data_IF_353889977252
#
_entry.id   IF_353889977252
#
_cell.length_a   1.000
_cell.length_b   1.000
_cell.length_c   1.000
_cell.angle_alpha   90.00
_cell.angle_beta   90.00
_cell.angle_gamma   90.00
#
_symmetry.space_group_name_H-M   'P 1'
#
loop_
_entity.id
_entity.type
_entity.pdbx_description
1 polymer ?
#
# COMPACT_ATOMS: atom_id res chain seq x y z
N UNK A 1 30.22 45.79 15.43
CA UNK A 1 31.22 45.07 14.72
C UNK A 1 31.08 43.61 14.86
N UNK A 2 31.23 42.71 14.05
CA UNK A 2 30.63 41.48 13.71
C UNK A 2 30.99 39.96 15.07
N UNK A 3 29.82 39.71 15.23
CA UNK A 3 30.52 38.20 15.82
C UNK A 3 30.34 37.47 14.86
N UNK A 4 31.38 36.70 14.33
CA UNK A 4 31.97 35.53 13.61
C UNK A 4 31.57 34.27 13.97
N UNK A 5 30.91 33.58 13.30
CA UNK A 5 30.35 32.52 13.09
C UNK A 5 30.80 31.29 12.31
N UNK A 6 31.74 31.48 12.36
CA UNK A 6 32.57 30.31 11.90
C UNK A 6 33.18 29.22 12.47
N UNK A 7 32.69 27.76 12.70
CA UNK A 7 33.46 26.82 13.24
C UNK A 7 32.13 25.68 13.14
N UNK A 8 32.36 24.59 13.18
CA UNK A 8 31.14 23.09 13.54
C UNK A 8 31.67 23.10 15.18
N UNK A 9 31.13 23.04 16.11
CA UNK A 9 31.57 22.84 17.16
C UNK A 9 31.52 21.40 17.77
N UNK A 10 33.05 20.90 17.75
CA UNK A 10 33.41 19.61 17.83
C UNK A 10 32.15 18.98 19.10
N UNK A 11 32.01 18.02 19.09
CA UNK A 11 31.16 16.93 19.66
C UNK A 11 32.32 16.65 20.56
N UNK A 12 32.11 16.56 22.11
CA UNK A 12 33.19 16.34 22.89
C UNK A 12 32.56 14.50 23.21
N UNK A 13 34.39 14.14 22.99
CA UNK A 13 33.58 12.66 23.48
C UNK A 13 34.33 11.40 21.85
N UNK A 14 34.42 11.89 20.56
CA UNK A 14 35.09 11.68 19.71
C UNK A 14 36.39 12.07 19.17
N UNK A 15 37.37 11.05 18.33
CA UNK A 15 38.47 11.22 18.08
C UNK A 15 38.24 12.11 16.70
N UNK A 16 38.78 13.17 16.49
CA UNK A 16 38.22 13.86 14.82
C UNK A 16 40.24 14.30 14.59
N UNK A 17 40.75 13.50 13.26
CA UNK A 17 41.64 14.34 13.32
C UNK A 17 41.91 16.19 12.29
N UNK A 18 42.97 16.30 12.64
CA UNK A 18 42.98 17.42 12.42
C UNK A 18 42.59 18.72 11.02
N UNK A 19 41.63 17.69 10.04
CA UNK A 19 40.61 18.12 9.05
C UNK A 19 39.27 17.53 9.15
N UNK A 20 39.16 16.99 10.51
CA UNK A 20 37.78 17.06 10.87
C UNK A 20 36.94 15.19 9.95
N UNK A 21 37.57 14.53 9.78
CA UNK A 21 37.56 13.23 9.56
C UNK A 21 37.76 12.14 10.04
N UNK A 22 36.38 11.52 10.83
CA UNK A 22 36.40 10.37 11.56
C UNK A 22 36.84 9.19 11.16
N UNK A 23 37.77 8.90 11.94
CA UNK A 23 38.47 7.82 11.94
C UNK A 23 37.41 6.59 12.55
N UNK A 24 37.32 5.84 11.19
CA UNK A 24 35.88 5.13 11.68
C UNK A 24 36.86 3.88 12.49
N UNK A 25 36.50 3.59 13.60
CA UNK A 25 36.56 2.17 13.96
C UNK A 25 35.15 1.63 15.04
N UNK A 26 34.23 0.75 14.40
CA UNK A 26 32.90 0.29 15.11
C UNK A 26 32.25 1.06 15.95
N UNK A 27 30.89 1.92 15.22
CA UNK A 27 30.06 2.09 16.07
C UNK A 27 29.51 0.70 16.52
N UNK A 28 29.98 0.54 17.91
CA UNK A 28 29.10 -0.70 19.09
C UNK A 28 28.66 -0.27 19.50
N UNK A 29 27.13 -0.02 18.96
CA UNK A 29 26.04 0.42 19.76
C UNK A 29 26.15 -0.66 21.27
N UNK A 30 26.61 0.15 22.75
CA UNK A 30 26.41 -0.52 23.81
C UNK A 30 25.05 -1.58 24.23
N UNK A 31 24.55 -2.33 24.08
CA UNK A 31 23.14 -2.69 24.32
C UNK A 31 23.32 -2.75 25.97
N UNK A 32 23.05 -1.76 26.88
CA UNK A 32 22.47 -2.11 28.07
C UNK A 32 21.49 -2.65 28.47
N UNK A 33 21.42 -3.89 29.10
CA UNK A 33 20.14 -4.72 28.81
C UNK A 33 19.14 -4.00 30.21
N UNK A 34 18.10 -3.91 29.94
CA UNK A 34 17.03 -3.98 30.66
C UNK A 34 16.79 -4.41 32.25
N UNK A 35 16.68 -4.00 33.40
CA UNK A 35 16.29 -4.38 34.60
C UNK A 35 14.64 -4.83 33.94
N UNK A 36 14.87 -6.40 34.41
CA UNK A 36 13.82 -7.08 33.72
C UNK A 36 13.53 -8.34 32.26
N UNK A 37 14.32 -9.10 32.84
CA UNK A 37 14.38 -10.43 31.24
C UNK A 37 15.13 -10.87 30.32
N UNK A 38 15.83 -11.87 31.11
CA UNK A 38 17.05 -12.57 30.46
C UNK A 38 17.17 -13.28 29.22
N UNK A 39 18.24 -12.82 28.51
CA UNK A 39 18.91 -14.25 27.88
C UNK A 39 19.39 -13.50 26.26
N UNK A 40 20.83 -12.71 26.69
CA UNK A 40 21.81 -12.90 24.72
C UNK A 40 22.86 -13.66 25.16
N UNK A 41 23.36 -14.48 25.16
CA UNK A 41 24.40 -15.16 24.77
C UNK A 41 26.08 -14.03 24.26
N UNK A 42 26.60 -13.53 24.63
CA UNK A 42 27.69 -13.33 23.75
C UNK A 42 28.71 -14.22 23.61
N UNK A 43 29.25 -14.22 22.12
CA UNK A 43 30.80 -14.71 22.08
C UNK A 43 31.24 -14.03 21.39
N UNK A 44 32.19 -13.02 22.21
CA UNK A 44 33.20 -12.73 21.47
C UNK A 44 34.36 -13.27 20.79
N UNK A 45 34.65 -13.31 20.20
CA UNK A 45 36.38 -13.79 19.01
C UNK A 45 36.46 -12.68 18.39
N UNK A 46 37.77 -11.78 18.14
CA UNK A 46 38.22 -10.95 17.29
C UNK A 46 38.63 -11.04 16.22
N UNK A 47 38.68 -10.13 15.16
CA UNK A 47 39.06 -10.28 13.93
C UNK A 47 38.41 -9.40 13.25
N UNK A 48 39.07 -8.58 12.31
CA UNK A 48 38.61 -7.31 11.53
C UNK A 48 37.27 -7.50 10.21
N UNK A 49 36.51 -7.58 11.06
CA UNK A 49 35.29 -8.29 9.99
C UNK A 49 34.92 -7.05 9.03
N UNK A 50 34.84 -7.54 7.81
CA UNK A 50 34.08 -6.87 6.10
C UNK A 50 32.68 -6.48 6.60
N UNK A 51 32.31 -4.81 6.96
CA UNK A 51 30.60 -5.16 7.08
C UNK A 51 30.04 -4.94 5.55
N UNK A 52 29.11 -6.01 4.97
CA UNK A 52 28.85 -6.28 4.05
C UNK A 52 27.38 -5.43 4.36
N UNK A 53 26.74 -5.48 5.45
CA UNK A 53 25.55 -5.20 5.75
C UNK A 53 25.80 -3.49 6.71
N UNK A 54 24.98 -2.81 6.55
CA UNK A 54 24.82 -1.36 7.12
C UNK A 54 23.31 -1.11 7.75
N UNK A 55 23.04 -0.93 8.84
CA UNK A 55 22.03 -0.74 9.80
C UNK A 55 22.40 0.01 10.40
N UNK A 56 21.45 1.19 10.73
CA UNK A 56 21.31 2.26 11.58
C UNK A 56 20.49 2.72 12.05
N UNK A 57 19.37 2.80 13.20
CA UNK A 57 18.33 3.44 13.57
C UNK A 57 18.55 4.22 14.39
N UNK A 58 18.06 5.25 14.84
CA UNK A 58 17.93 6.29 15.70
C UNK A 58 16.29 5.89 16.42
N UNK A 59 16.70 5.90 17.85
CA UNK A 59 15.46 5.37 18.65
C UNK A 59 14.84 6.52 19.35
N UNK A 60 14.03 7.28 19.29
CA UNK A 60 13.27 8.04 19.44
C UNK A 60 13.23 8.22 20.78
N UNK A 61 13.82 9.35 21.84
CA UNK A 61 13.54 10.04 22.77
C UNK A 61 13.29 11.48 23.09
N UNK A 62 12.01 11.72 23.67
CA UNK A 62 11.34 12.81 23.58
C UNK A 62 12.21 14.14 24.21
N UNK A 63 11.64 15.37 24.31
CA UNK A 63 11.01 16.74 23.49
C UNK A 63 11.56 17.93 23.67
N UNK A 64 12.74 17.67 22.86
CA UNK A 64 13.50 19.29 22.78
C UNK A 64 13.92 19.55 21.25
N UNK A 65 13.37 20.42 20.09
CA UNK A 65 13.87 21.14 19.07
C UNK A 65 15.32 20.87 19.03
N UNK A 66 16.03 19.35 19.29
CA UNK A 66 17.14 19.12 18.24
C UNK A 66 16.71 18.73 17.31
N UNK A 67 17.22 19.19 16.11
CA UNK A 67 17.25 18.71 15.16
C UNK A 67 18.53 17.59 14.49
N UNK A 68 18.34 16.46 14.42
CA UNK A 68 19.15 15.68 14.70
C UNK A 68 19.81 15.65 13.34
N UNK A 69 21.48 15.58 13.04
CA UNK A 69 21.61 15.78 11.50
C UNK A 69 22.55 14.44 11.50
N UNK A 70 22.43 13.66 10.50
CA UNK A 70 23.40 12.50 10.02
C UNK A 70 23.90 12.86 8.21
N UNK A 71 24.77 12.56 8.49
CA UNK A 71 25.05 12.17 6.98
C UNK A 71 25.15 11.11 6.47
N UNK A 72 24.86 10.74 4.97
CA UNK A 72 24.68 9.24 4.52
C UNK A 72 26.27 8.69 4.58
N UNK A 73 26.49 7.24 5.61
CA UNK A 73 27.40 6.79 5.02
C UNK A 73 28.23 6.48 4.03
N UNK A 74 29.10 6.29 3.60
CA UNK A 74 29.88 6.32 2.23
C UNK A 74 30.95 4.79 2.69
N UNK A 75 30.28 3.81 1.49
CA UNK A 75 30.57 2.63 2.21
C UNK A 75 31.17 1.75 0.20
N UNK A 76 32.29 2.14 0.05
CA UNK A 76 32.37 1.17 -1.43
C UNK A 76 32.22 -0.83 -1.24
N UNK A 77 32.25 -0.74 -0.02
CA UNK A 77 31.82 -2.51 0.15
C UNK A 77 30.12 -3.10 0.55
N UNK A 78 29.69 -2.01 1.16
CA UNK A 78 28.18 -2.58 1.65
C UNK A 78 26.80 -2.81 0.71
N UNK A 79 26.83 -4.21 0.64
CA UNK A 79 25.75 -4.51 -0.42
C UNK A 79 24.56 -3.26 0.21
N UNK A 80 24.18 -4.29 1.47
CA UNK A 80 22.64 -3.88 2.04
C UNK A 80 22.70 -2.50 2.85
N UNK A 81 22.17 -1.80 3.07
CA UNK A 81 22.00 -0.30 3.71
C UNK A 81 20.56 0.16 3.70
N UNK A 82 20.63 -0.10 5.55
CA UNK A 82 19.38 0.40 6.21
C UNK A 82 19.21 1.66 6.79
N UNK A 83 19.01 2.72 6.45
CA UNK A 83 19.21 4.10 7.28
C UNK A 83 16.99 4.41 8.33
N UNK A 84 17.10 4.24 9.46
CA UNK A 84 16.03 4.88 9.76
C UNK A 84 16.52 6.04 10.99
N UNK A 85 15.93 7.46 10.61
CA UNK A 85 16.49 8.57 11.14
C UNK A 85 16.02 9.17 12.20
N UNK A 86 14.91 8.54 12.55
CA UNK A 86 13.99 9.54 13.80
C UNK A 86 13.60 11.03 13.08
N UNK A 87 13.56 11.34 11.79
CA UNK A 87 13.12 12.27 10.69
C UNK A 87 14.34 13.48 10.90
N UNK A 88 15.81 12.68 11.08
CA UNK A 88 16.99 13.86 11.36
C UNK A 88 17.34 14.45 9.58
N UNK A 89 17.51 15.59 9.88
CA UNK A 89 18.48 16.20 8.69
C UNK A 89 19.48 15.29 8.11
N UNK A 90 19.13 14.68 6.60
CA UNK A 90 20.40 13.68 6.04
C UNK A 90 20.79 14.84 5.10
N UNK A 91 22.37 14.85 5.33
CA UNK A 91 22.80 14.96 4.12
C UNK A 91 23.27 14.22 2.90
N UNK A 92 22.91 14.22 1.88
CA UNK A 92 22.98 13.96 0.86
C UNK A 92 24.90 13.87 0.12
N UNK A 93 25.59 13.48 0.31
CA UNK A 93 27.02 13.66 -0.33
C UNK A 93 26.78 13.86 -1.88
N UNK A 94 27.91 14.06 -2.21
CA UNK A 94 28.17 15.02 -3.59
C UNK A 94 28.78 13.39 -4.38
N UNK A 95 28.22 12.64 -5.21
CA UNK A 95 28.03 12.10 -6.08
C UNK A 95 29.97 11.72 -6.28
N UNK A 96 30.11 11.24 -5.61
CA UNK A 96 31.73 10.49 -5.71
C UNK A 96 31.66 9.25 -6.16
N UNK A 97 32.82 9.16 -7.35
CA UNK A 97 32.96 7.84 -7.77
C UNK A 97 33.32 6.36 -6.75
N UNK A 98 32.79 5.81 -7.14
CA UNK A 98 33.16 4.39 -5.91
C UNK A 98 32.20 4.22 -4.66
N UNK A 99 32.12 5.02 -4.42
CA UNK A 99 31.27 5.14 -2.43
C UNK A 99 30.73 4.13 -2.42
N UNK A 100 29.57 3.73 -3.66
CA UNK A 100 28.17 2.91 -3.40
C UNK A 100 28.34 1.92 -4.51
N UNK A 101 29.43 1.33 -4.93
CA UNK A 101 29.32 0.83 -6.15
C UNK A 101 28.85 -0.87 -5.94
N UNK A 102 28.66 -1.57 -4.62
CA UNK A 102 28.52 -2.72 -4.04
C UNK A 102 27.12 -2.95 -3.92
N UNK A 103 26.78 -1.55 -3.49
CA UNK A 103 25.22 -1.14 -3.04
C UNK A 103 23.97 -1.59 -3.84
N UNK A 104 23.62 -2.57 -3.51
CA UNK A 104 22.83 -3.84 -4.45
C UNK A 104 21.42 -3.41 -3.22
N UNK A 105 20.87 -3.26 -2.30
CA UNK A 105 19.60 -2.70 -1.31
C UNK A 105 19.96 -1.10 -0.64
N UNK A 106 19.05 -0.23 -0.95
CA UNK A 106 19.07 0.61 -0.06
C UNK A 106 17.78 0.87 0.35
N UNK A 107 17.52 0.74 1.83
CA UNK A 107 16.23 1.61 2.83
C UNK A 107 16.25 2.79 3.44
N UNK A 108 16.14 4.03 2.98
CA UNK A 108 15.75 5.13 3.83
C UNK A 108 14.52 5.28 4.23
N UNK A 109 14.74 5.42 5.81
CA UNK A 109 13.60 5.65 6.84
C UNK A 109 13.04 6.87 7.48
N UNK A 110 12.27 7.62 7.69
CA UNK A 110 11.77 8.47 8.75
C UNK A 110 13.26 9.43 8.46
N UNK A 111 13.24 10.27 7.38
CA UNK A 111 14.24 10.90 7.03
C UNK A 111 13.90 12.24 6.48
N UNK A 112 14.75 13.70 6.74
CA UNK A 112 14.23 14.48 5.68
C UNK A 112 15.84 14.90 5.19
N UNK A 113 15.60 15.17 3.79
CA UNK A 113 16.58 15.36 2.70
C UNK A 113 16.82 16.35 2.89
N UNK A 114 18.23 17.13 3.28
CA UNK A 114 18.48 18.31 3.25
C UNK A 114 19.60 18.99 2.35
N UNK A 115 19.03 19.74 0.73
CA UNK A 115 19.66 19.87 -0.27
C UNK A 115 21.14 20.57 0.19
N UNK A 116 22.30 19.76 -0.06
CA UNK A 116 23.61 20.58 -0.08
C UNK A 116 23.81 21.75 -0.54
N UNK A 117 22.83 22.07 -1.80
CA UNK A 117 23.29 23.52 -2.63
C UNK A 117 22.09 23.84 -3.37
N UNK A 118 22.04 24.49 -4.15
CA UNK A 118 21.19 25.09 -4.76
C UNK A 118 20.56 24.56 -6.04
N UNK A 119 21.10 23.28 -6.25
CA UNK A 119 20.88 21.96 -7.59
C UNK A 119 20.24 21.00 -6.62
N UNK A 120 19.10 20.92 -6.80
CA UNK A 120 17.75 19.92 -6.10
C UNK A 120 17.81 18.57 -6.71
N UNK A 121 18.75 18.09 -6.99
CA UNK A 121 19.05 16.86 -7.65
C UNK A 121 19.94 15.85 -6.80
N UNK A 122 20.63 15.55 -5.91
CA UNK A 122 21.11 15.08 -5.14
C UNK A 122 21.39 13.31 -4.73
N UNK A 123 19.77 13.08 -4.73
CA UNK A 123 19.96 11.60 -4.37
C UNK A 123 19.90 11.32 -5.75
N UNK A 124 18.89 11.75 -6.41
CA UNK A 124 18.89 10.95 -8.13
C UNK A 124 20.14 10.89 -8.39
N UNK A 125 21.14 11.86 -8.54
CA UNK A 125 22.35 11.61 -9.02
C UNK A 125 23.10 10.46 -8.07
N UNK A 126 22.86 10.79 -6.82
CA UNK A 126 23.78 9.53 -6.24
C UNK A 126 23.47 8.02 -6.45
N UNK A 127 21.53 7.91 -6.90
CA UNK A 127 21.11 6.40 -7.26
C UNK A 127 21.45 6.65 -8.72
N UNK A 128 22.22 7.08 -9.27
CA UNK A 128 22.46 6.82 -10.77
C UNK A 128 23.25 5.86 -11.18
N UNK A 129 23.22 4.79 -12.46
CA UNK A 129 24.04 3.91 -12.80
C UNK A 129 25.12 3.87 -12.43
N UNK A 130 26.06 5.47 -12.66
CA UNK A 130 27.67 5.52 -12.63
C UNK A 130 27.84 5.36 -11.11
N UNK A 131 26.73 5.59 -9.65
CA UNK A 131 27.28 5.05 -8.66
C UNK A 131 27.00 4.19 -7.38
N UNK A 132 25.73 3.92 -8.17
CA UNK A 132 24.94 2.69 -7.41
C UNK A 132 24.92 1.65 -8.68
N UNK A 133 26.18 0.84 -9.30
CA UNK A 133 25.64 0.18 -10.80
C UNK A 133 24.75 -1.23 -10.18
N UNK A 134 25.08 -1.90 -9.03
CA UNK A 134 24.37 -3.28 -8.71
C UNK A 134 23.34 -2.53 -7.77
N UNK A 135 22.13 -1.74 -7.65
CA UNK A 135 21.29 -1.57 -6.87
C UNK A 135 20.39 -2.13 -8.00
N UNK A 136 19.57 -3.01 -7.24
CA UNK A 136 18.53 -3.92 -7.09
C UNK A 136 16.92 -3.28 -6.40
N UNK A 137 16.82 -2.81 -5.31
CA UNK A 137 15.66 -2.53 -4.45
C UNK A 137 16.26 -1.43 -3.85
N UNK A 138 15.49 -0.45 -4.09
CA UNK A 138 15.43 1.21 -3.79
C UNK A 138 14.11 1.30 -2.57
N UNK A 139 14.26 1.62 -1.27
CA UNK A 139 12.93 1.70 -0.65
C UNK A 139 13.03 3.32 0.11
N UNK A 140 12.18 4.13 -0.32
CA UNK A 140 11.58 5.42 0.35
C UNK A 140 10.63 5.48 1.04
N UNK A 141 10.84 5.24 2.62
CA UNK A 141 9.86 5.44 3.78
C UNK A 141 9.64 6.69 4.37
N UNK A 142 8.73 7.44 4.76
CA UNK A 142 8.45 8.56 5.43
C UNK A 142 9.58 9.83 5.47
N UNK A 143 9.24 9.88 4.12
CA UNK A 143 11.07 10.80 3.67
C UNK A 143 10.15 12.52 3.30
N UNK A 144 11.26 13.42 4.28
CA UNK A 144 10.91 14.55 4.01
C UNK A 144 12.08 15.19 3.14
N UNK A 145 11.88 17.02 2.82
CA UNK A 145 12.34 17.30 1.94
C UNK A 145 12.89 17.07 0.50
N UNK A 146 12.11 16.11 -0.22
CA UNK A 146 12.33 15.35 -1.79
C UNK A 146 11.25 16.10 -2.31
N UNK A 147 11.31 16.89 -3.22
CA UNK A 147 10.74 17.63 -3.73
C UNK A 147 10.14 16.82 -5.67
N UNK A 148 11.25 16.33 -5.83
CA UNK A 148 11.93 15.68 -7.03
C UNK A 148 12.51 14.67 -7.19
N UNK A 149 12.70 13.52 -7.41
CA UNK A 149 13.18 12.59 -7.96
C UNK A 149 13.52 12.15 -9.08
N UNK A 150 14.77 12.26 -9.63
CA UNK A 150 15.03 12.05 -10.96
C UNK A 150 15.89 10.62 -10.71
N UNK A 151 15.58 9.41 -11.52
CA UNK A 151 16.32 8.38 -11.24
C UNK A 151 16.87 7.69 -12.57
N UNK A 152 18.03 7.15 -12.99
CA UNK A 152 18.42 6.91 -14.20
C UNK A 152 19.19 5.95 -13.45
N UNK A 153 18.32 5.03 -13.21
CA UNK A 153 18.84 3.73 -12.76
C UNK A 153 19.98 2.80 -13.89
N UNK A 154 20.20 1.60 -13.43
CA UNK A 154 21.21 0.84 -13.96
C UNK A 154 19.87 -0.22 -14.53
N UNK A 155 20.09 -1.01 -15.58
CA UNK A 155 19.47 -2.01 -15.65
C UNK A 155 19.01 -3.22 -14.89
N UNK A 156 19.68 -3.16 -13.30
CA UNK A 156 19.77 -4.01 -11.98
C UNK A 156 18.85 -3.18 -11.60
N UNK A 157 18.15 -2.24 -11.29
CA UNK A 157 17.27 -2.13 -10.37
C UNK A 157 15.47 -2.52 -10.94
N UNK A 158 15.54 -3.36 -9.47
CA UNK A 158 14.38 -4.49 -10.28
C UNK A 158 13.00 -3.63 -9.24
N UNK A 159 13.33 -3.31 -7.75
CA UNK A 159 12.13 -3.01 -7.14
C UNK A 159 12.50 -1.32 -6.91
N UNK A 160 11.30 -0.55 -6.89
CA UNK A 160 11.63 0.98 -6.31
C UNK A 160 10.01 1.13 -5.54
N UNK A 161 10.55 1.54 -4.53
CA UNK A 161 9.11 1.96 -2.88
C UNK A 161 9.79 3.09 -3.15
N UNK A 162 8.18 4.00 -2.93
CA UNK A 162 8.26 5.39 -2.68
C UNK A 162 6.94 5.27 -1.30
N UNK A 163 6.89 5.31 -0.25
CA UNK A 163 5.78 5.41 0.90
C UNK A 163 6.11 6.28 1.60
N UNK A 164 5.40 7.33 1.76
CA UNK A 164 5.45 8.68 2.34
C UNK A 164 6.08 9.56 2.01
N UNK A 165 6.36 9.75 0.76
CA UNK A 165 7.65 10.70 0.15
C UNK A 165 6.85 12.45 -0.06
N UNK A 166 6.24 12.53 1.20
CA UNK A 166 5.41 14.00 1.52
C UNK A 166 6.07 15.15 0.65
N UNK A 167 6.64 15.50 0.32
CA UNK A 167 7.25 16.93 -0.38
C UNK A 167 7.35 16.19 -2.15
N UNK A 168 7.17 15.03 -2.67
CA UNK A 168 7.04 14.37 -4.05
C UNK A 168 6.19 15.19 -4.99
N UNK A 169 6.38 15.96 -5.88
CA UNK A 169 5.54 16.63 -7.41
C UNK A 169 6.34 16.14 -8.41
N UNK A 170 7.28 16.15 -8.53
CA UNK A 170 8.16 15.68 -9.67
C UNK A 170 9.30 14.31 -9.48
N UNK A 171 8.39 13.40 -10.47
CA UNK A 171 8.87 11.88 -10.37
C UNK A 171 9.58 11.44 -12.08
N UNK A 172 10.64 11.32 -12.46
CA UNK A 172 11.15 10.82 -13.50
C UNK A 172 11.73 9.71 -13.64
N UNK A 173 11.80 8.45 -13.94
CA UNK A 173 12.24 7.07 -13.62
C UNK A 173 12.87 6.63 -15.14
N UNK A 174 13.72 6.68 -15.28
CA UNK A 174 14.47 5.64 -16.10
C UNK A 174 15.21 4.76 -15.77
N UNK A 175 14.44 3.23 -16.02
CA UNK A 175 15.00 2.22 -15.16
C UNK A 175 14.46 0.76 -16.29
N UNK A 176 15.23 0.41 -16.97
CA UNK A 176 14.86 -0.64 -18.22
C UNK A 176 14.41 -1.77 -17.61
N UNK A 177 15.17 -1.93 -16.06
CA UNK A 177 15.05 -3.64 -15.39
C UNK A 177 14.07 -3.82 -14.60
N UNK A 178 13.34 -2.51 -14.03
CA UNK A 178 12.59 -2.08 -13.00
C UNK A 178 11.52 -3.23 -13.28
N UNK A 179 10.82 -4.36 -12.63
CA UNK A 179 9.84 -5.23 -12.40
C UNK A 179 8.87 -4.79 -11.45
N UNK A 180 9.05 -3.74 -10.01
CA UNK A 180 7.94 -3.61 -8.96
C UNK A 180 8.27 -2.39 -8.99
N UNK A 181 7.02 -1.61 -8.98
CA UNK A 181 6.97 0.44 -8.25
C UNK A 181 5.75 0.46 -7.78
N UNK A 182 6.30 0.96 -6.27
CA UNK A 182 4.93 0.92 -5.42
C UNK A 182 5.24 2.43 -5.22
N UNK A 183 3.79 3.48 -5.27
CA UNK A 183 3.84 4.43 -5.31
C UNK A 183 3.21 5.00 -4.15
N UNK A 184 3.17 5.06 -2.77
CA UNK A 184 1.83 5.02 -1.76
C UNK A 184 2.20 6.35 -0.82
N UNK A 185 1.17 7.40 -0.62
CA UNK A 185 1.33 8.15 0.43
C UNK A 185 1.60 9.50 -0.12
N UNK A 186 2.20 9.61 -1.55
CA UNK A 186 3.02 10.70 -2.24
C UNK A 186 1.94 11.61 -2.22
N UNK A 187 1.25 12.34 -1.88
CA UNK A 187 -0.30 12.98 -2.07
C UNK A 187 -0.11 14.13 -2.65
N UNK A 188 1.38 14.76 -2.93
CA UNK A 188 1.78 16.31 -3.54
C UNK A 188 1.72 15.72 -4.59
N UNK A 189 2.08 14.46 -5.48
CA UNK A 189 1.85 13.71 -6.95
C UNK A 189 0.28 14.20 -7.08
N UNK A 190 -0.58 14.14 -6.38
CA UNK A 190 -2.16 14.34 -6.98
C UNK A 190 -2.24 15.39 -7.21
N UNK A 191 -1.47 17.10 -7.13
CA UNK A 191 -1.22 18.39 -7.08
C UNK A 191 -1.31 18.52 -8.88
N UNK A 192 -2.03 19.92 -9.07
CA UNK A 192 -2.57 19.93 -10.89
C UNK A 192 -1.06 20.24 -11.01
N UNK A 193 0.15 20.70 -10.16
CA UNK A 193 1.38 21.22 -10.88
C UNK A 193 2.25 19.69 -10.78
N UNK A 194 1.54 18.36 -10.61
CA UNK A 194 2.53 17.45 -10.36
C UNK A 194 2.87 16.84 -11.77
N UNK A 195 4.36 15.96 -11.88
CA UNK A 195 4.40 15.81 -13.07
C UNK A 195 5.65 13.87 -13.07
N UNK A 196 4.74 13.23 -13.50
CA UNK A 196 5.04 11.83 -13.28
C UNK A 196 5.70 10.98 -14.94
N UNK A 197 6.92 11.03 -15.06
CA UNK A 197 7.17 10.35 -16.29
C UNK A 197 8.19 8.84 -15.89
N UNK A 198 7.66 7.90 -16.41
CA UNK A 198 7.96 6.04 -16.18
C UNK A 198 8.52 6.05 -17.45
N UNK A 199 9.84 5.48 -17.52
CA UNK A 199 10.32 4.55 -18.63
C UNK A 199 10.63 3.53 -17.99
N UNK A 200 9.97 2.02 -17.80
CA UNK A 200 10.12 1.04 -17.31
C UNK A 200 9.69 0.06 -18.25
N UNK A 201 10.42 -0.65 -19.55
CA UNK A 201 9.64 -1.47 -20.28
C UNK A 201 9.24 -2.56 -19.73
N UNK A 202 10.12 -3.18 -18.63
CA UNK A 202 9.82 -4.56 -17.99
C UNK A 202 8.91 -4.45 -17.00
N UNK A 203 7.75 -3.41 -16.37
CA UNK A 203 7.15 -3.35 -14.86
C UNK A 203 6.13 -4.45 -15.06
N UNK A 204 6.39 -5.46 -14.53
CA UNK A 204 5.05 -5.95 -14.00
C UNK A 204 3.86 -6.10 -12.85
N UNK A 205 4.94 -5.48 -11.44
CA UNK A 205 3.53 -4.84 -10.99
C UNK A 205 4.16 -3.21 -10.45
N UNK A 206 2.44 -2.71 -10.71
CA UNK A 206 2.44 -1.40 -9.89
C UNK A 206 1.22 -1.10 -9.02
N UNK A 207 2.13 -0.84 -8.28
CA UNK A 207 0.76 0.21 -7.22
C UNK A 207 1.30 1.68 -7.26
N UNK A 208 0.04 2.24 -7.22
CA UNK A 208 0.18 3.22 -7.48
C UNK A 208 -1.23 4.39 -7.06
N UNK A 209 -1.23 4.92 -5.75
CA UNK A 209 -2.38 5.30 -4.84
C UNK A 209 -2.02 6.68 -5.30
N UNK A 210 -1.22 7.52 -5.74
CA UNK A 210 -1.66 9.12 -5.64
C UNK A 210 -1.04 9.43 -6.94
N UNK A 211 -2.36 9.17 -7.99
CA UNK A 211 -1.67 9.39 -9.29
C UNK A 211 -1.93 10.91 -10.38
N UNK A 212 -1.20 11.39 -10.96
CA UNK A 212 -1.28 12.85 -11.23
C UNK A 212 -2.16 12.94 -12.48
N UNK A 213 -1.91 14.09 -12.92
CA UNK A 213 -3.44 14.14 -13.68
C UNK A 213 -2.90 13.53 -15.53
N UNK A 214 -3.83 12.96 -16.30
CA UNK A 214 -2.95 12.29 -17.19
C UNK A 214 -2.46 12.68 -18.27
N UNK A 215 -3.01 14.77 -18.10
CA UNK A 215 -2.00 15.03 -19.33
C UNK A 215 -0.42 15.01 -18.81
N UNK A 216 -0.07 14.95 -17.46
CA UNK A 216 1.26 15.32 -16.74
C UNK A 216 1.62 13.68 -16.58
N UNK A 217 1.40 12.68 -17.05
CA UNK A 217 1.57 11.15 -17.04
C UNK A 217 2.24 10.70 -18.63
N UNK A 218 3.76 10.55 -18.22
CA UNK A 218 4.22 9.93 -19.31
C UNK A 218 4.70 8.71 -18.81
N UNK A 219 4.01 7.35 -19.44
CA UNK A 219 4.54 6.22 -18.76
C UNK A 219 4.81 4.73 -19.87
N UNK A 220 5.86 4.81 -20.10
CA UNK A 220 6.62 3.83 -21.30
C UNK A 220 6.21 2.23 -20.27
N UNK A 221 5.98 1.22 -21.02
CA UNK A 221 5.86 -0.06 -20.10
C UNK A 221 4.59 -0.34 -19.57
N UNK A 222 3.45 0.82 -19.61
CA UNK A 222 2.44 0.30 -18.89
C UNK A 222 1.52 -0.71 -19.54
N UNK A 223 1.82 -1.25 -20.80
CA UNK A 223 1.58 -2.59 -21.85
C UNK A 223 2.28 -3.67 -21.31
N UNK A 224 3.31 -3.27 -20.13
CA UNK A 224 4.03 -4.51 -19.86
C UNK A 224 3.21 -5.40 -18.27
N UNK A 225 2.51 -4.07 -17.93
CA UNK A 225 2.16 -4.61 -16.02
C UNK A 225 1.07 -5.36 -16.45
N UNK A 226 0.98 -6.67 -15.39
CA UNK A 226 0.04 -7.54 -15.02
C UNK A 226 -0.30 -7.67 -13.83
N UNK A 227 -0.10 -6.54 -13.11
CA UNK A 227 -1.16 -6.27 -11.57
C UNK A 227 -0.90 -5.28 -11.31
N UNK A 228 -2.22 -4.34 -11.06
CA UNK A 228 -2.13 -3.22 -10.49
C UNK A 228 -2.93 -3.61 -8.99
N UNK A 229 -1.64 -2.42 -8.37
CA UNK A 229 -2.49 -2.96 -6.87
C UNK A 229 -2.23 -1.72 -6.28
N UNK A 230 -3.00 -1.41 -5.04
CA UNK A 230 -3.85 -0.05 -4.25
C UNK A 230 -4.12 1.03 -5.06
N UNK A 231 -4.74 0.92 -6.43
CA UNK A 231 -5.45 2.05 -7.27
C UNK A 231 -6.54 2.60 -6.57
N UNK A 232 -6.00 4.31 -6.54
CA UNK A 232 -7.25 4.19 -5.83
C UNK A 232 -8.03 5.14 -6.37
N UNK A 233 -9.77 5.02 -6.19
CA UNK A 233 -10.51 5.62 -6.69
C UNK A 233 -11.62 6.32 -5.69
N UNK A 234 -11.98 7.63 -5.80
CA UNK A 234 -12.68 8.37 -5.75
C UNK A 234 -14.54 7.55 -5.90
N UNK A 235 -15.16 7.00 -4.81
CA UNK A 235 -16.69 6.58 -5.44
C UNK A 235 -17.72 7.62 -5.38
N UNK A 236 -16.83 8.93 -4.89
CA UNK A 236 -18.29 10.21 -5.05
C UNK A 236 -17.30 11.38 -5.51
N UNK A 237 -17.39 12.45 -5.30
CA UNK A 237 -16.54 13.64 -5.36
C UNK A 237 -17.54 15.29 -5.79
N UNK A 238 -16.70 16.30 -5.32
CA UNK A 238 -17.13 17.51 -5.58
C UNK A 238 -16.55 17.90 -7.41
N UNK A 239 -17.21 18.29 -8.49
CA UNK A 239 -16.68 18.32 -9.72
C UNK A 239 -15.37 19.47 -9.19
N UNK A 240 -14.36 18.98 -10.29
CA UNK A 240 -13.51 19.91 -10.62
C UNK A 240 -12.50 19.99 -8.70
N UNK A 241 -12.72 19.01 -7.90
CA UNK A 241 -11.76 18.73 -7.01
C UNK A 241 -11.57 17.16 -6.64
N UNK A 242 -12.28 16.40 -6.55
CA UNK A 242 -11.56 14.99 -6.89
C UNK A 242 -11.78 14.61 -8.36
N UNK A 243 -11.02 13.62 -8.50
CA UNK A 243 -11.16 13.08 -10.03
C UNK A 243 -10.10 11.33 -9.92
N UNK A 244 -11.00 10.80 -10.97
CA UNK A 244 -9.79 9.66 -10.87
C UNK A 244 -10.07 9.38 -12.42
N UNK A 245 -9.13 10.69 -12.96
CA UNK A 245 -8.58 10.90 -13.95
C UNK A 245 -7.32 9.98 -14.41
N UNK A 246 -6.53 9.99 -13.35
CA UNK A 246 -5.67 9.27 -13.75
C UNK A 246 -5.66 7.92 -13.38
N UNK A 247 -5.78 7.69 -12.45
CA UNK A 247 -6.48 6.38 -12.06
C UNK A 247 -7.20 5.34 -13.51
N UNK A 248 -8.03 6.03 -13.56
CA UNK A 248 -8.60 5.79 -15.09
C UNK A 248 -7.74 5.50 -16.05
N UNK A 249 -6.51 6.59 -16.44
CA UNK A 249 -5.75 6.28 -17.33
C UNK A 249 -5.03 5.02 -17.25
N UNK A 250 -4.57 4.83 -16.25
CA UNK A 250 -4.08 3.85 -15.64
C UNK A 250 -4.10 2.53 -15.93
N UNK A 251 -5.70 2.37 -16.01
CA UNK A 251 -7.09 1.36 -16.29
C UNK A 251 -6.91 1.01 -17.19
N UNK A 252 -6.79 1.85 -18.34
CA UNK A 252 -6.97 1.80 -19.63
C UNK A 252 -5.75 1.88 -20.54
N UNK A 253 -4.68 1.83 -19.95
CA UNK A 253 -3.51 1.74 -20.70
C UNK A 253 -2.55 0.35 -19.73
N UNK A 254 -2.94 -0.37 -19.13
CA UNK A 254 -2.41 -1.46 -18.43
C UNK A 254 -3.45 -2.61 -19.05
N UNK A 255 -3.42 -2.66 -20.25
CA UNK A 255 -4.01 -3.54 -20.91
C UNK A 255 -4.13 -4.85 -20.89
N UNK A 256 -2.54 -5.75 -20.27
CA UNK A 256 -2.34 -6.82 -20.48
C UNK A 256 -2.12 -7.03 -18.89
N UNK A 257 -2.93 -5.91 -17.79
CA UNK A 257 -3.13 -6.52 -16.48
C UNK A 257 -4.52 -7.62 -16.10
N UNK A 258 -4.03 -8.45 -15.56
CA UNK A 258 -5.07 -9.76 -15.24
C UNK A 258 -5.26 -9.70 -13.37
N UNK A 259 -4.86 -8.73 -12.44
CA UNK A 259 -4.78 -8.54 -11.34
C UNK A 259 -4.67 -7.20 -10.91
N UNK A 260 -6.11 -7.02 -10.10
CA UNK A 260 -6.25 -5.00 -10.01
C UNK A 260 -6.57 -5.33 -8.44
N UNK A 261 -6.06 -4.78 -7.86
CA UNK A 261 -6.14 -4.32 -6.09
C UNK A 261 -6.66 -2.71 -6.40
N UNK A 262 -7.77 -2.22 -5.55
CA UNK A 262 -8.05 -1.43 -5.50
C UNK A 262 -8.72 -0.53 -4.22
N UNK A 263 -8.14 0.58 -3.83
CA UNK A 263 -8.77 1.25 -2.39
C UNK A 263 -9.77 2.22 -2.88
N UNK A 264 -10.90 2.28 -2.46
CA UNK A 264 -12.42 3.06 -2.94
C UNK A 264 -12.76 3.90 -1.18
N UNK A 265 -12.54 4.80 -1.23
CA UNK A 265 -13.19 6.00 -0.44
C UNK A 265 -14.14 6.99 -1.42
N UNK A 266 -15.01 7.79 -0.13
CA UNK A 266 -15.89 8.82 -0.10
C UNK A 266 -14.61 9.75 -0.20
N UNK A 267 -15.30 11.45 -0.35
CA UNK A 267 -14.67 12.13 0.15
C UNK A 267 -14.70 12.42 1.52
N UNK A 268 -13.13 12.53 1.94
CA UNK A 268 -12.81 12.26 3.29
C UNK A 268 -12.99 13.97 3.93
N UNK A 269 -13.54 15.07 3.16
CA UNK A 269 -13.61 16.11 4.01
C UNK A 269 -15.09 16.51 4.95
N UNK A 270 -14.25 16.39 6.23
CA UNK A 270 -14.50 16.16 7.49
C UNK A 270 -15.57 17.62 7.48
N UNK A 271 -14.77 18.57 7.14
CA UNK A 271 -15.57 20.07 6.98
C UNK A 271 -17.24 20.46 6.33
N UNK A 272 -17.30 18.91 5.26
CA UNK A 272 -18.28 19.38 4.26
C UNK A 272 -19.76 19.17 5.27
N UNK A 273 -20.53 19.25 6.21
CA UNK A 273 -21.83 19.36 6.90
C UNK A 273 -22.50 18.93 5.82
N UNK A 274 -22.57 18.92 4.39
CA UNK A 274 -23.88 18.63 4.01
C UNK A 274 -22.88 18.19 2.29
N UNK A 275 -23.36 16.74 2.34
CA UNK A 275 -22.83 15.51 1.05
C UNK A 275 -23.84 15.94 -0.50
N UNK A 276 -25.31 17.15 -0.06
CA UNK A 276 -25.43 17.06 -1.38
C UNK A 276 -25.10 17.36 -2.57
N UNK A 277 -23.54 18.12 -2.42
CA UNK A 277 -23.09 18.59 -3.78
C UNK A 277 -22.28 18.19 -4.32
N UNK A 278 -22.06 16.34 -3.49
CA UNK A 278 -21.08 15.62 -4.58
C UNK A 278 -21.78 14.68 -5.11
N UNK A 279 -21.25 14.31 -6.31
CA UNK A 279 -21.84 13.12 -7.39
C UNK A 279 -20.85 11.71 -7.58
N UNK A 280 -21.58 10.51 -8.26
CA UNK A 280 -20.78 9.50 -8.24
C UNK A 280 -20.19 9.93 -9.14
N UNK A 281 -18.43 9.67 -9.25
CA UNK A 281 -17.09 9.86 -10.48
C UNK A 281 -16.80 8.31 -10.70
N UNK A 282 -17.42 7.05 -10.89
CA UNK A 282 -16.82 6.13 -10.68
C UNK A 282 -17.68 5.23 -12.18
N UNK A 283 -18.75 6.53 -12.91
CA UNK A 283 -18.79 6.10 -14.49
C UNK A 283 -17.76 6.16 -15.16
N UNK A 284 -16.68 6.49 -14.90
CA UNK A 284 -15.67 6.86 -16.11
C UNK A 284 -14.90 5.74 -16.60
N UNK A 285 -14.78 4.59 -15.11
CA UNK A 285 -14.44 3.68 -15.46
C UNK A 285 -14.71 2.74 -16.29
N UNK A 286 -13.08 1.99 -16.59
CA UNK A 286 -13.60 1.71 -18.43
C UNK A 286 -13.99 -0.04 -18.34
N UNK A 287 -14.62 -0.46 -18.94
CA UNK A 287 -14.65 -2.04 -18.91
C UNK A 287 -13.50 -2.55 -18.69
N UNK A 288 -12.96 -3.96 -17.62
CA UNK A 288 -11.69 -4.23 -17.76
C UNK A 288 -12.20 -6.09 -17.67
N UNK A 289 -11.69 -5.97 -19.38
CA UNK A 289 -11.93 -7.93 -19.37
C UNK A 289 -11.42 -8.54 -19.15
N UNK A 290 -10.46 -8.04 -18.82
CA UNK A 290 -8.71 -9.17 -18.97
C UNK A 290 -8.49 -9.78 -17.40
N UNK A 291 -9.23 -8.70 -16.31
CA UNK A 291 -9.10 -8.86 -14.90
C UNK A 291 -9.86 -10.11 -14.61
N UNK A 292 -9.06 -10.76 -14.07
CA UNK A 292 -9.32 -11.93 -13.60
C UNK A 292 -9.43 -12.44 -11.66
N UNK A 293 -8.64 -11.38 -11.02
CA UNK A 293 -8.59 -10.94 -9.65
C UNK A 293 -8.88 -9.87 -9.22
N UNK A 294 -9.76 -9.35 -8.33
CA UNK A 294 -9.87 -8.50 -8.20
C UNK A 294 -10.10 -8.15 -6.45
N UNK A 295 -9.00 -7.56 -5.88
CA UNK A 295 -9.48 -6.93 -4.59
C UNK A 295 -9.46 -5.70 -4.40
N UNK A 296 -10.60 -5.19 -3.68
CA UNK A 296 -11.26 -3.86 -3.15
C UNK A 296 -10.89 -3.56 -1.35
N UNK A 297 -10.27 -2.80 -1.59
CA UNK A 297 -10.49 -2.03 0.23
C UNK A 297 -11.36 -0.85 0.32
N UNK A 298 -12.61 -1.08 1.28
CA UNK A 298 -13.53 -0.41 1.05
C UNK A 298 -13.66 0.43 2.62
N UNK A 299 -12.67 2.11 2.32
CA UNK A 299 -12.84 2.64 3.47
C UNK A 299 -14.06 2.71 4.60
N UNK A 300 -15.29 2.63 3.87
CA UNK A 300 -16.54 3.19 4.27
C UNK A 300 -17.33 2.09 3.74
N UNK A 301 -18.80 1.97 4.77
CA UNK A 301 -19.91 1.37 4.21
C UNK A 301 -20.88 2.47 4.03
N UNK A 302 -21.88 1.57 2.71
CA UNK A 302 -22.56 2.09 1.86
C UNK A 302 -21.86 2.64 0.79
N UNK A 303 -20.93 1.96 0.15
CA UNK A 303 -19.84 1.77 -0.78
C UNK A 303 -20.50 0.91 -2.11
N UNK A 304 -21.43 0.10 -1.46
CA UNK A 304 -21.76 -1.09 -2.17
C UNK A 304 -22.19 -0.80 -3.68
N UNK A 305 -22.98 0.13 -3.89
CA UNK A 305 -23.05 1.11 -5.65
C UNK A 305 -22.04 0.56 -6.29
N UNK A 306 -20.97 1.21 -5.45
CA UNK A 306 -19.64 1.43 -6.17
C UNK A 306 -19.05 0.26 -6.62
N UNK A 307 -18.75 -0.63 -5.54
CA UNK A 307 -18.39 -1.95 -5.39
C UNK A 307 -18.78 -2.63 -6.64
N UNK A 308 -20.59 -2.53 -6.97
CA UNK A 308 -21.27 -3.02 -7.93
C UNK A 308 -20.73 -2.96 -9.43
N UNK A 309 -20.16 -1.40 -9.62
CA UNK A 309 -20.86 -1.05 -10.84
C UNK A 309 -19.24 -1.22 -11.19
N UNK A 310 -17.95 -1.37 -9.92
CA UNK A 310 -16.56 -1.50 -10.39
C UNK A 310 -16.55 -3.30 -10.78
N UNK A 311 -17.52 -4.24 -10.01
CA UNK A 311 -17.42 -5.16 -10.14
C UNK A 311 -18.04 -5.75 -11.24
N UNK A 312 -18.95 -5.05 -11.89
CA UNK A 312 -20.05 -4.97 -13.23
C UNK A 312 -18.65 -4.84 -14.83
N UNK A 313 -18.01 -4.26 -14.42
CA UNK A 313 -16.94 -3.98 -14.97
C UNK A 313 -15.88 -4.57 -15.50
N UNK A 314 -15.95 -5.85 -15.12
CA UNK A 314 -14.92 -7.14 -15.11
C UNK A 314 -15.53 -8.51 -15.08
N UNK A 315 -15.89 -8.73 -16.24
CA UNK A 315 -16.50 -10.11 -17.12
C UNK A 315 -16.11 -10.97 -16.99
N UNK A 316 -14.73 -11.13 -16.83
CA UNK A 316 -13.69 -12.29 -16.78
C UNK A 316 -13.31 -12.77 -15.02
N UNK A 317 -13.90 -11.94 -14.47
CA UNK A 317 -13.81 -11.90 -12.93
C UNK A 317 -13.71 -13.54 -11.95
N UNK A 318 -12.62 -14.03 -11.78
CA UNK A 318 -12.32 -15.75 -11.33
C UNK A 318 -12.01 -15.65 -9.48
N UNK A 319 -11.89 -14.69 -9.09
CA UNK A 319 -11.43 -14.56 -7.65
C UNK A 319 -11.79 -12.63 -7.10
N UNK A 320 -12.42 -12.66 -6.31
CA UNK A 320 -12.94 -11.53 -5.56
C UNK A 320 -12.64 -11.32 -4.30
N UNK A 321 -12.10 -10.64 -4.08
CA UNK A 321 -12.04 -10.38 -2.38
C UNK A 321 -12.63 -8.54 -1.78
N UNK A 322 -13.14 -8.67 -1.00
CA UNK A 322 -13.67 -7.17 -0.57
C UNK A 322 -13.26 -6.89 0.81
N UNK A 323 -12.21 -6.04 1.40
CA UNK A 323 -11.87 -5.85 3.10
C UNK A 323 -13.15 -4.52 3.14
N UNK A 324 -13.74 -4.35 4.27
CA UNK A 324 -14.76 -3.55 4.66
C UNK A 324 -14.15 -3.15 5.96
N UNK A 325 -13.29 -1.89 6.14
CA UNK A 325 -12.35 -1.13 6.83
C UNK A 325 -12.47 -0.52 7.61
N UNK A 326 -13.45 0.35 7.35
CA UNK A 326 -13.98 1.60 8.82
C UNK A 326 -15.35 1.53 8.86
N UNK A 327 -15.96 1.15 10.19
CA UNK A 327 -17.41 1.27 10.51
C UNK A 327 -18.10 2.53 10.77
N UNK A 328 -19.04 3.27 9.88
CA UNK A 328 -19.87 4.31 10.26
C UNK A 328 -20.59 4.15 11.53
N UNK A 329 -20.51 5.66 11.90
CA UNK A 329 -20.60 5.36 13.56
C UNK A 329 -22.50 5.58 13.34
N UNK A 330 -23.34 4.78 13.80
CA UNK A 330 -24.67 5.18 13.59
C UNK A 330 -24.96 6.16 14.18
N UNK A 331 -24.52 6.68 15.06
CA UNK A 331 -24.83 7.84 15.61
C UNK A 331 -24.60 9.17 14.26
N UNK A 332 -24.08 8.99 13.48
CA UNK A 332 -23.85 9.70 12.58
C UNK A 332 -24.61 10.89 12.51
N UNK A 333 -24.83 12.17 11.34
CA UNK A 333 -25.67 13.49 11.32
C UNK A 333 -26.58 11.99 10.30
N UNK A 334 -28.11 12.85 10.14
CA UNK A 334 -29.29 12.29 9.33
C UNK A 334 -28.65 12.92 7.87
N UNK A 335 -27.26 13.75 7.88
CA UNK A 335 -26.61 14.11 6.37
C UNK A 335 -25.26 13.29 6.28
N UNK A 336 -25.25 12.03 6.73
CA UNK A 336 -24.10 10.88 6.23
C UNK A 336 -24.54 10.71 5.36
N UNK A 337 -23.78 10.17 4.55
CA UNK A 337 -23.17 9.40 2.99
C UNK A 337 -23.99 8.22 3.16
N UNK A 338 -23.70 7.34 4.12
CA UNK A 338 -24.63 6.27 4.49
C UNK A 338 -26.28 6.16 4.40
N UNK A 339 -26.76 6.91 4.19
CA UNK A 339 -28.10 7.62 3.76
C UNK A 339 -29.00 7.53 2.05
N UNK A 340 -27.94 7.60 1.49
CA UNK A 340 -27.87 7.82 -0.29
C UNK A 340 -27.95 7.21 -0.91
N UNK A 341 -27.41 5.73 -0.46
CA UNK A 341 -27.90 4.11 -1.56
C UNK A 341 -28.48 3.71 -1.55
N UNK A 342 -29.87 3.71 -2.21
CA UNK A 342 -30.98 3.31 -2.52
C UNK A 342 -31.11 2.50 -3.61
N UNK A 343 -31.36 1.56 -4.62
CA UNK A 343 -31.72 1.16 -5.34
C UNK A 343 -30.24 0.27 -6.34
N UNK A 344 -29.54 0.26 -5.51
CA UNK A 344 -28.30 -0.19 -6.54
C UNK A 344 -28.67 -1.71 -6.67
N UNK A 345 -29.55 -2.23 -5.68
CA UNK A 345 -30.50 -3.49 -5.83
C UNK A 345 -31.22 -4.35 -7.00
N UNK A 346 -31.08 -3.21 -8.03
CA UNK A 346 -31.60 -3.09 -9.44
C UNK A 346 -30.65 -3.43 -10.49
N UNK A 347 -29.43 -3.19 -9.81
CA UNK A 347 -27.50 -3.56 -11.26
C UNK A 347 -27.91 -4.56 -11.23
N UNK A 348 -28.22 -5.45 -12.63
CA UNK A 348 -27.81 -6.48 -13.16
C UNK A 348 -26.10 -6.94 -13.32
N UNK A 349 -25.63 -7.20 -12.05
CA UNK A 349 -24.48 -8.03 -12.49
C UNK A 349 -23.92 -9.33 -13.13
N UNK A 350 -23.30 -9.56 -13.53
CA UNK A 350 -22.77 -11.02 -14.60
C UNK A 350 -21.50 -11.63 -13.60
N UNK A 351 -21.49 -12.28 -12.90
CA UNK A 351 -20.79 -13.11 -12.54
C UNK A 351 -20.16 -14.22 -13.16
N UNK A 352 -20.22 -14.56 -14.30
CA UNK A 352 -20.48 -16.58 -15.01
C UNK A 352 -19.54 -16.86 -14.65
N UNK A 353 -18.07 -16.09 -14.22
CA UNK A 353 -16.88 -16.70 -14.40
C UNK A 353 -16.17 -17.24 -12.50
N UNK A 354 -16.86 -16.51 -11.88
CA UNK A 354 -16.58 -16.32 -10.67
C UNK A 354 -16.58 -17.46 -10.02
N UNK A 355 -15.37 -18.06 -9.19
CA UNK A 355 -15.13 -19.47 -8.83
C UNK A 355 -14.53 -18.88 -6.97
N UNK A 356 -14.05 -18.06 -6.60
CA UNK A 356 -13.49 -17.53 -5.39
C UNK A 356 -14.05 -15.90 -5.07
N UNK A 357 -14.91 -16.26 -3.39
CA UNK A 357 -15.67 -15.16 -3.63
C UNK A 357 -14.68 -14.88 -1.87
N UNK A 358 -14.04 -13.90 -1.25
CA UNK A 358 -13.79 -13.40 0.14
C UNK A 358 -13.95 -12.14 0.10
N UNK A 359 -15.10 -12.05 1.03
CA UNK A 359 -15.98 -10.72 2.09
C UNK A 359 -15.41 -10.63 3.46
N UNK A 360 -14.64 -9.26 4.09
CA UNK A 360 -14.31 -9.22 5.04
C UNK A 360 -14.59 -8.29 6.03
N UNK A 361 -14.97 -7.82 6.96
CA UNK A 361 -14.95 -6.11 7.68
C UNK A 361 -16.51 -6.45 7.52
N UNK A 362 -17.84 -7.39 7.35
CA UNK A 362 -18.89 -7.59 7.59
C UNK A 362 -19.63 -7.17 8.58
N UNK A 363 -20.56 -6.10 8.24
CA UNK A 363 -21.54 -5.91 9.45
C UNK A 363 -22.91 -6.66 8.97
N UNK A 364 -23.71 -7.30 10.07
CA UNK A 364 -24.99 -7.70 9.67
C UNK A 364 -25.95 -6.26 9.73
N UNK A 365 -25.99 -5.60 8.18
CA UNK A 365 -26.56 -4.70 8.12
C UNK A 365 -27.35 -5.47 6.60
N UNK A 366 -28.47 -4.93 6.40
CA UNK A 366 -29.46 -5.33 5.04
C UNK A 366 -28.69 -5.27 3.65
N UNK A 367 -28.39 -3.98 3.75
CA UNK A 367 -26.84 -3.80 2.32
C UNK A 367 -25.61 -4.46 2.30
N UNK A 368 -25.06 -5.01 3.42
CA UNK A 368 -23.86 -5.63 3.49
C UNK A 368 -24.62 -7.21 2.59
N UNK A 369 -25.47 -7.94 3.50
CA UNK A 369 -26.34 -9.08 3.35
C UNK A 369 -26.33 -8.91 1.77
N UNK A 370 -27.37 -7.90 1.27
CA UNK A 370 -27.75 -7.80 0.42
C UNK A 370 -26.68 -7.68 -1.04
N UNK A 371 -25.44 -7.26 -0.61
CA UNK A 371 -24.47 -7.61 -1.52
C UNK A 371 -23.75 -8.91 -1.47
N UNK A 372 -23.45 -9.48 -0.41
CA UNK A 372 -22.94 -11.21 -0.54
C UNK A 372 -24.15 -11.69 -1.28
N UNK A 373 -25.86 -11.69 -0.85
CA UNK A 373 -27.04 -12.23 -1.93
C UNK A 373 -26.52 -12.04 -3.55
N UNK A 374 -26.68 -10.67 -3.77
CA UNK A 374 -26.32 -10.21 -5.24
C UNK A 374 -24.59 -11.36 -5.86
N UNK A 375 -23.87 -10.77 -5.17
CA UNK A 375 -22.42 -11.70 -5.57
C UNK A 375 -23.05 -13.20 -5.66
N UNK A 376 -23.56 -13.75 -4.95
CA UNK A 376 -23.76 -16.00 -4.94
C UNK A 376 -24.75 -15.70 -5.76
N UNK A 377 -26.00 -14.52 -6.69
CA UNK A 377 -26.76 -14.88 -7.10
C UNK A 377 -26.53 -14.86 -8.97
N UNK A 378 -25.63 -13.79 -8.67
CA UNK A 378 -24.59 -13.28 -10.17
C UNK A 378 -23.62 -14.65 -10.60
N UNK A 379 -23.28 -15.44 -9.62
CA UNK A 379 -22.06 -16.25 -9.74
C UNK A 379 -22.56 -17.64 -9.72
N UNK A 380 -23.02 -18.40 -11.05
CA UNK A 380 -23.60 -19.73 -11.24
C UNK A 380 -22.45 -20.55 -11.19
N UNK A 381 -21.16 -20.30 -11.50
CA UNK A 381 -19.59 -20.58 -11.37
C UNK A 381 -19.11 -20.86 -9.73
N UNK A 382 -19.64 -20.39 -8.85
CA UNK A 382 -19.15 -20.11 -7.68
C UNK A 382 -18.75 -21.60 -6.89
N UNK A 383 -17.56 -21.79 -6.53
CA UNK A 383 -17.40 -22.68 -5.84
C UNK A 383 -16.88 -22.64 -4.61
N UNK A 384 -16.75 -21.51 -3.81
CA UNK A 384 -16.09 -21.01 -2.74
C UNK A 384 -16.44 -19.52 -2.31
N UNK A 385 -17.25 -19.31 -1.15
CA UNK A 385 -17.22 -17.97 -0.69
C UNK A 385 -17.27 -17.96 0.42
N UNK A 386 -16.50 -16.64 1.49
CA UNK A 386 -15.27 -16.68 2.15
C UNK A 386 -15.97 -15.60 3.32
N UNK A 387 -16.85 -15.55 4.10
CA UNK A 387 -17.41 -14.23 4.54
C UNK A 387 -16.88 -14.09 6.31
N UNK A 388 -15.85 -13.03 6.07
CA UNK A 388 -15.46 -12.73 8.13
C UNK A 388 -16.35 -11.50 8.51
N UNK A 389 -16.63 -12.12 9.73
CA UNK A 389 -17.14 -10.45 10.47
C UNK A 389 -16.50 -9.49 10.96
N UNK A 390 -17.07 -8.30 11.22
CA UNK A 390 -16.50 -7.64 11.71
C UNK A 390 -16.46 -7.70 13.50
N UNK A 391 -15.70 -7.52 13.91
CA UNK A 391 -14.90 -8.20 15.62
C UNK A 391 -16.33 -7.80 16.53
N UNK A 392 -16.72 -8.66 17.29
CA UNK A 392 -18.00 -8.30 17.92
C UNK A 392 -19.54 -8.72 18.03
N UNK A 393 -19.77 -8.87 16.68
CA UNK A 393 -20.65 -9.31 16.33
C UNK A 393 -20.94 -10.62 16.06
N UNK A 394 -21.85 -11.52 15.89
CA UNK A 394 -22.44 -12.46 15.74
C UNK A 394 -23.08 -12.35 14.43
N UNK A 395 -23.27 -13.38 13.47
CA UNK A 395 -24.07 -13.49 12.41
C UNK A 395 -25.06 -14.60 13.05
N UNK A 396 -26.77 -14.25 12.78
CA UNK A 396 -27.90 -15.09 13.23
C UNK A 396 -27.31 -15.96 11.51
N UNK A 397 -27.19 -16.76 11.52
CA UNK A 397 -26.73 -17.64 9.98
C UNK A 397 -27.45 -18.23 9.18
N UNK A 398 -29.07 -18.10 9.86
CA UNK A 398 -30.52 -17.91 8.99
C UNK A 398 -30.42 -16.43 8.52
N UNK A 399 -29.87 -15.27 8.65
CA UNK A 399 -29.83 -13.96 7.95
C UNK A 399 -28.97 -14.17 6.70
N UNK A 400 -28.18 -15.08 6.70
CA UNK A 400 -26.60 -15.07 5.67
C UNK A 400 -27.71 -15.75 4.52
N UNK A 401 -27.76 -15.45 3.20
CA UNK A 401 -28.47 -15.84 1.81
C UNK A 401 -27.47 -17.80 1.65
N UNK A 402 -28.69 -18.70 2.06
CA UNK A 402 -28.16 -19.93 1.22
C UNK A 402 -28.48 -20.37 0.55
N UNK A 403 -28.96 -19.30 -0.79
CA UNK A 403 -29.20 -19.74 -2.30
C UNK A 403 -27.82 -20.50 -2.78
N UNK A 404 -28.32 -22.21 -3.44
CA UNK A 404 -27.71 -23.37 -3.96
C UNK A 404 -26.27 -23.12 -3.15
N UNK A 405 -26.38 -23.11 -2.12
CA UNK A 405 -25.09 -24.11 -1.19
C UNK A 405 -25.64 -23.46 0.39
N UNK A 406 -24.64 -23.99 1.00
CA UNK A 406 -24.47 -24.22 2.18
C UNK A 406 -23.44 -23.56 3.09
N UNK A 407 -23.41 -22.82 4.41
CA UNK A 407 -22.54 -22.33 5.00
C UNK A 407 -22.20 -22.84 6.48
N UNK A 408 -21.11 -22.77 6.40
CA UNK A 408 -20.20 -23.50 7.54
C UNK A 408 -19.19 -22.98 8.02
N UNK A 409 -19.41 -23.11 9.18
CA UNK A 409 -18.11 -21.82 10.32
C UNK A 409 -16.91 -22.43 10.01
N UNK A 410 -16.17 -21.96 9.56
CA UNK A 410 -14.47 -21.81 9.30
C UNK A 410 -13.85 -22.56 10.72
N UNK A 411 -13.73 -23.41 10.75
CA UNK A 411 -12.58 -24.41 11.89
C UNK A 411 -11.37 -22.98 12.17
N UNK A 412 -11.69 -21.98 12.96
CA UNK A 412 -10.93 -21.27 13.06
C UNK A 412 -9.94 -22.12 14.10
N UNK A 413 -8.53 -22.30 13.78
CA UNK A 413 -7.22 -22.34 14.59
C UNK A 413 -7.62 -21.25 15.59
N UNK A 414 -7.13 -21.90 16.92
CA UNK A 414 -6.99 -20.98 18.32
C UNK A 414 -6.02 -19.52 18.04
N UNK A 415 -6.13 -18.27 18.04
CA UNK A 415 -5.30 -17.50 17.58
C UNK A 415 -5.56 -17.21 19.09
N UNK A 416 -4.39 -17.07 19.46
CA UNK A 416 -3.45 -16.46 20.76
C UNK A 416 -4.05 -14.86 20.99
N UNK A 417 -4.89 -14.04 20.22
CA UNK A 417 -5.45 -13.07 20.51
C UNK A 417 -7.00 -12.73 20.93
N UNK A 418 -6.94 -11.98 22.04
CA UNK A 418 -8.94 -11.75 22.70
C UNK A 418 -9.27 -11.74 22.39
N UNK A 419 -9.83 -11.87 20.81
CA UNK A 419 -10.57 -11.06 19.87
C UNK A 419 -11.05 -11.85 18.79
N UNK A 420 -11.86 -12.25 18.88
CA UNK A 420 -11.97 -13.69 17.36
C UNK A 420 -12.82 -12.96 16.14
N UNK A 421 -12.63 -12.79 15.21
CA UNK A 421 -13.46 -12.49 14.13
C UNK A 421 -13.94 -14.00 13.54
N UNK A 422 -15.28 -14.16 13.71
CA UNK A 422 -15.85 -15.37 12.59
C UNK A 422 -16.07 -14.99 11.55
N UNK A 423 -15.66 -16.39 10.96
CA UNK A 423 -15.28 -16.72 9.35
C UNK A 423 -16.57 -17.72 9.06
N UNK A 424 -16.95 -17.59 7.89
CA UNK A 424 -18.36 -18.45 7.77
C UNK A 424 -17.62 -18.77 5.99
N UNK A 425 -17.59 -19.77 5.81
CA UNK A 425 -17.45 -20.67 4.60
C UNK A 425 -18.76 -21.22 3.78
N UNK A 426 -19.26 -20.71 2.54
CA UNK A 426 -20.17 -21.11 1.60
C UNK A 426 -19.56 -22.03 0.80
N UNK A 427 -20.14 -23.12 0.45
CA UNK A 427 -20.32 -24.27 -0.77
C UNK A 427 -21.22 -24.75 -1.11
N UNK A 428 -20.77 -24.92 -2.75
CA UNK A 428 -22.52 -25.13 -2.93
C UNK A 428 -22.80 -26.75 -3.07
N UNK A 429 -24.27 -26.70 -3.25
CA UNK A 429 -25.34 -28.25 -3.19
C UNK A 429 -24.55 -28.72 -4.05
N UNK A 430 -23.65 -29.94 -3.50
CA UNK A 430 -23.64 -31.12 -5.47
C UNK A 430 -24.92 -31.74 -5.76
N UNK A 431 -24.79 -31.68 -6.94
CA UNK A 431 -26.12 -32.38 -7.97
C UNK A 431 -25.80 -33.32 -8.00
N UNK A 432 -25.27 -34.29 -7.12
CA UNK A 432 -24.99 -36.37 -7.16
C UNK A 432 -25.87 -36.47 -6.04
N UNK A 433 -26.39 -35.99 -5.08
CA UNK A 433 -26.89 -36.01 -3.66
C UNK A 433 -28.41 -36.35 -3.70
N UNK A 434 -29.41 -36.32 -4.34
CA UNK A 434 -30.84 -36.56 -4.15
C UNK A 434 -31.22 -37.69 -4.42
N UNK A 435 -30.08 -38.98 -4.23
CA UNK A 435 -30.69 -40.61 -4.24
C UNK A 435 -30.02 -40.98 -3.07
N UNK A 436 -29.57 -40.34 -2.07
CA UNK A 436 -29.32 -40.51 -1.03
C UNK A 436 -30.32 -40.03 0.14
N UNK A 437 -31.56 -39.38 -0.26
CA UNK A 437 -32.08 -38.28 0.85
C UNK A 437 -33.04 -39.28 1.81
N UNK A 438 -33.45 -40.02 1.43
CA UNK A 438 -34.83 -40.44 2.67
C UNK A 438 -34.34 -40.75 3.91
N UNK A 439 -32.87 -41.46 4.59
CA UNK A 439 -32.91 -42.15 5.74
C UNK A 439 -31.79 -40.88 6.53
N UNK A 440 -31.50 -39.54 6.53
CA UNK A 440 -31.11 -38.99 7.34
C UNK A 440 -31.64 -37.59 8.01
N UNK A 441 -32.59 -37.56 7.52
CA UNK A 441 -33.47 -36.65 7.85
C UNK A 441 -33.94 -35.77 9.76
N UNK A 442 -33.03 -36.78 10.06
CA UNK A 442 -33.63 -36.76 11.82
C UNK A 442 -32.55 -36.10 12.49
N UNK A 443 -31.24 -35.19 12.19
CA UNK A 443 -30.02 -34.48 13.17
C UNK A 443 -29.52 -33.96 12.68
N UNK A 444 -29.81 -32.94 11.23
CA UNK A 444 -28.64 -31.60 10.87
C UNK A 444 -29.88 -30.19 11.18
N UNK A 445 -30.63 -30.22 11.34
CA UNK A 445 -31.57 -29.16 10.98
C UNK A 445 -31.21 -27.68 12.40
N UNK A 446 -30.11 -27.41 11.74
CA UNK A 446 -29.70 -26.00 12.40
C UNK A 446 -28.98 -24.87 11.69
N UNK A 447 -28.46 -24.97 10.62
CA UNK A 447 -27.81 -24.12 10.14
C UNK A 447 -28.85 -23.51 8.89
N UNK A 448 -29.90 -23.97 8.36
CA UNK A 448 -30.74 -23.12 7.46
C UNK A 448 -32.44 -23.51 7.85
N UNK A 449 -32.84 -22.19 8.65
CA UNK A 449 -34.25 -22.30 9.03
C UNK A 449 -34.25 -21.21 9.02
#
# INVERSE_FOLDING_TARGET
>A
MPLNFDSPSKIVGLNYDDGHVLHALALRFAVKPSPFGAGTGLKDSGGGGDVEELEINFVYSSPRNRKLYAEMPASARSETMSLTLGNAALAIPAAGAGAFHALADLLLSHARIVPASADERNLGRLLSAGCCPRLRRLRLEHIAGLAALRLRATAALEELRLDHVRDLAALEIDAPGLRALHVAGCYRMASDDAAVAISAPRLETLACADVCRPDRLRFDGAAAVRRLDKIFLWSHGRPGVYSNAGAVWLLQHCAAANSLGVHISPPVDLKVRNWNDTEEVMSPVPHLPNITSLTIDAQWQHLEASIAKLIAKCSRLERLSIDISRPCDPRSSPHCFCHREGGWDEQVISLEHLREGKITGLRPSDDHLSLVRRVIESSPALERMTVELYIGKEIDCGSIPCNRGHWAPCASGQSSRRVCSKAYEWTPVSKGGEKQRTRHEQQRSHCCA
#
